data_IF_631009652442
#
_entry.id   IF_631009652442
#
_cell.length_a   1.000
_cell.length_b   1.000
_cell.length_c   1.000
_cell.angle_alpha   90.00
_cell.angle_beta   90.00
_cell.angle_gamma   90.00
#
_symmetry.space_group_name_H-M   'P 1'
#
loop_
_entity.id
_entity.type
_entity.pdbx_description
1 polymer ?
2 non-polymer ?
3 non-polymer ?
4 water ?
#
# COMPACT_ATOMS: atom_id res chain seq x y z
N UNK A 14 -33.73 -3.17 2.47
CA UNK A 14 -33.13 -1.89 2.12
C UNK A 14 -34.17 -0.90 1.65
N UNK A 15 -33.95 0.38 1.96
CA UNK A 15 -34.85 1.45 1.53
C UNK A 15 -34.39 2.13 0.25
N UNK A 16 -33.11 2.06 -0.08
CA UNK A 16 -32.52 2.78 -1.19
C UNK A 16 -31.18 2.13 -1.51
N UNK A 17 -30.50 2.66 -2.52
CA UNK A 17 -29.18 2.18 -2.89
C UNK A 17 -28.23 3.36 -3.04
N UNK A 18 -26.94 3.10 -2.78
CA UNK A 18 -25.87 4.04 -3.09
C UNK A 18 -24.84 3.27 -3.91
N UNK A 19 -24.30 3.89 -4.95
CA UNK A 19 -23.34 3.24 -5.83
C UNK A 19 -21.98 3.91 -5.71
N UNK A 20 -20.98 3.13 -5.31
CA UNK A 20 -19.63 3.61 -5.15
C UNK A 20 -18.81 3.19 -6.36
N UNK A 21 -17.66 3.84 -6.54
CA UNK A 21 -16.75 3.49 -7.61
C UNK A 21 -15.60 2.64 -7.12
N UNK A 22 -15.17 1.71 -7.97
CA UNK A 22 -13.97 0.90 -7.74
C UNK A 22 -13.12 1.02 -8.99
N UNK A 23 -11.84 1.35 -8.81
CA UNK A 23 -10.98 1.70 -9.96
C UNK A 23 -9.60 1.09 -9.73
N UNK A 24 -9.33 -0.01 -10.41
CA UNK A 24 -8.08 -0.75 -10.21
C UNK A 24 -7.65 -1.36 -11.53
N UNK A 25 -6.37 -1.74 -11.60
CA UNK A 25 -5.83 -2.41 -12.78
C UNK A 25 -6.23 -3.88 -12.76
N UNK A 26 -7.19 -4.25 -13.61
CA UNK A 26 -7.56 -5.64 -13.79
C UNK A 26 -6.85 -6.27 -14.97
N UNK A 27 -6.16 -5.48 -15.78
CA UNK A 27 -5.42 -5.98 -16.91
C UNK A 27 -4.06 -5.28 -16.92
N UNK A 28 -3.11 -5.87 -17.66
CA UNK A 28 -1.78 -5.32 -17.76
C UNK A 28 -0.88 -5.67 -16.59
N UNK A 29 0.28 -4.99 -16.57
CA UNK A 29 1.38 -5.37 -15.69
C UNK A 29 1.04 -5.23 -14.20
N UNK A 30 0.08 -4.37 -13.84
CA UNK A 30 -0.29 -4.21 -12.43
C UNK A 30 -1.39 -5.16 -12.00
N UNK A 31 -2.00 -5.92 -12.92
CA UNK A 31 -3.10 -6.79 -12.53
C UNK A 31 -2.68 -7.83 -11.49
N UNK A 32 -1.41 -8.26 -11.52
CA UNK A 32 -0.91 -9.24 -10.55
C UNK A 32 -1.14 -8.77 -9.13
N UNK A 33 -1.12 -7.45 -8.92
CA UNK A 33 -1.27 -6.82 -7.62
C UNK A 33 -2.68 -6.30 -7.37
N UNK A 34 -3.27 -5.61 -8.33
CA UNK A 34 -4.50 -4.88 -8.06
C UNK A 34 -5.77 -5.71 -8.15
N UNK A 35 -5.75 -6.84 -8.88
CA UNK A 35 -6.99 -7.58 -9.10
C UNK A 35 -7.60 -8.03 -7.78
N UNK A 36 -6.77 -8.50 -6.85
CA UNK A 36 -7.31 -8.97 -5.59
C UNK A 36 -7.89 -7.85 -4.73
N UNK A 37 -7.49 -6.59 -4.96
CA UNK A 37 -8.10 -5.49 -4.22
C UNK A 37 -9.58 -5.35 -4.55
N UNK A 38 -9.94 -5.51 -5.83
CA UNK A 38 -11.35 -5.46 -6.21
C UNK A 38 -12.12 -6.57 -5.50
N UNK A 39 -11.56 -7.79 -5.50
CA UNK A 39 -12.18 -8.89 -4.76
C UNK A 39 -12.40 -8.51 -3.31
N UNK A 40 -11.40 -7.89 -2.70
CA UNK A 40 -11.47 -7.60 -1.28
C UNK A 40 -12.45 -6.48 -0.99
N UNK A 41 -12.45 -5.42 -1.81
CA UNK A 41 -13.42 -4.34 -1.64
C UNK A 41 -14.84 -4.87 -1.80
N UNK A 42 -15.06 -5.77 -2.76
CA UNK A 42 -16.38 -6.36 -2.92
C UNK A 42 -16.77 -7.24 -1.73
N UNK A 43 -15.80 -7.91 -1.09
CA UNK A 43 -16.15 -8.71 0.07
C UNK A 43 -16.62 -7.83 1.22
N UNK A 44 -15.91 -6.71 1.46
CA UNK A 44 -16.34 -5.76 2.49
C UNK A 44 -17.73 -5.25 2.19
N UNK A 45 -18.01 -4.90 0.93
CA UNK A 45 -19.33 -4.40 0.55
C UNK A 45 -20.40 -5.46 0.82
N UNK A 46 -20.14 -6.70 0.44
CA UNK A 46 -21.11 -7.77 0.67
C UNK A 46 -21.36 -7.99 2.16
N UNK A 47 -20.29 -7.93 2.97
CA UNK A 47 -20.44 -8.06 4.41
C UNK A 47 -21.32 -6.96 4.97
N UNK A 48 -21.03 -5.70 4.59
CA UNK A 48 -21.80 -4.57 5.10
C UNK A 48 -23.26 -4.69 4.68
N UNK A 49 -23.51 -5.08 3.44
CA UNK A 49 -24.90 -5.24 3.00
C UNK A 49 -25.60 -6.33 3.81
N UNK A 50 -24.91 -7.45 4.05
CA UNK A 50 -25.52 -8.54 4.80
C UNK A 50 -25.87 -8.14 6.22
N UNK A 51 -25.11 -7.20 6.78
CA UNK A 51 -25.33 -6.73 8.14
C UNK A 51 -26.32 -5.58 8.21
N UNK A 52 -26.93 -5.20 7.09
CA UNK A 52 -27.97 -4.18 7.06
C UNK A 52 -27.68 -2.96 6.22
N UNK A 53 -26.54 -2.88 5.53
CA UNK A 53 -26.24 -1.74 4.69
C UNK A 53 -25.76 -0.55 5.50
N UNK A 54 -25.84 0.63 4.88
CA UNK A 54 -25.38 1.88 5.48
C UNK A 54 -26.59 2.72 5.85
N UNK A 55 -26.62 3.20 7.08
CA UNK A 55 -27.78 3.89 7.64
C UNK A 55 -27.59 5.41 7.56
N UNK A 56 -28.47 6.08 6.83
CA UNK A 56 -28.43 7.54 6.67
C UNK A 56 -29.87 8.05 6.80
N UNK A 57 -30.07 8.99 7.73
CA UNK A 57 -31.39 9.60 7.95
C UNK A 57 -32.46 8.54 8.17
N UNK A 58 -32.13 7.56 9.00
CA UNK A 58 -33.03 6.48 9.33
C UNK A 58 -33.35 5.51 8.19
N UNK A 59 -32.72 5.67 7.03
CA UNK A 59 -32.93 4.80 5.89
C UNK A 59 -31.71 3.87 5.74
N UNK A 60 -31.97 2.62 5.37
CA UNK A 60 -30.90 1.65 5.15
C UNK A 60 -30.58 1.61 3.66
N UNK A 61 -29.32 1.89 3.32
CA UNK A 61 -28.86 1.88 1.94
C UNK A 61 -28.06 0.62 1.65
N UNK A 62 -28.45 -0.09 0.59
CA UNK A 62 -27.60 -1.12 0.04
C UNK A 62 -26.47 -0.48 -0.77
N UNK A 63 -25.26 -1.00 -0.61
CA UNK A 63 -24.11 -0.52 -1.38
C UNK A 63 -24.02 -1.33 -2.67
N UNK A 64 -24.14 -0.64 -3.79
CA UNK A 64 -23.80 -1.14 -5.12
C UNK A 64 -22.47 -0.52 -5.57
N UNK A 65 -21.92 -1.04 -6.65
CA UNK A 65 -20.62 -0.56 -7.09
C UNK A 65 -20.52 -0.62 -8.62
N UNK A 66 -19.68 0.26 -9.16
CA UNK A 66 -19.24 0.20 -10.55
C UNK A 66 -17.73 -0.02 -10.54
N UNK A 67 -17.28 -1.09 -11.21
CA UNK A 67 -15.86 -1.39 -11.35
C UNK A 67 -15.37 -0.90 -12.70
N UNK A 68 -14.31 -0.09 -12.68
CA UNK A 68 -13.65 0.36 -13.90
C UNK A 68 -12.21 -0.15 -13.90
N UNK A 69 -11.76 -0.60 -15.06
CA UNK A 69 -10.42 -1.17 -15.23
C UNK A 69 -9.45 -0.05 -15.59
N UNK A 70 -8.53 0.28 -14.68
CA UNK A 70 -7.51 1.25 -14.97
C UNK A 70 -6.44 0.77 -15.94
N UNK A 71 -6.37 -0.55 -16.14
CA UNK A 71 -5.58 -1.16 -17.22
C UNK A 71 -4.10 -0.81 -17.15
N UNK A 72 -3.59 -0.58 -15.93
CA UNK A 72 -2.17 -0.31 -15.74
C UNK A 72 -1.72 0.91 -16.53
N UNK A 73 -2.63 1.87 -16.73
CA UNK A 73 -2.40 3.01 -17.61
C UNK A 73 -2.90 4.27 -16.92
N UNK A 74 -1.99 5.22 -16.68
CA UNK A 74 -2.35 6.31 -15.77
C UNK A 74 -3.34 7.27 -16.40
N UNK A 75 -3.24 7.61 -17.69
CA UNK A 75 -4.31 8.43 -18.28
C UNK A 75 -5.68 7.76 -18.19
N UNK A 76 -5.73 6.42 -18.29
CA UNK A 76 -7.00 5.72 -18.10
C UNK A 76 -7.52 5.87 -16.67
N UNK A 77 -6.62 5.83 -15.68
CA UNK A 77 -7.09 6.08 -14.32
C UNK A 77 -7.72 7.46 -14.19
N UNK A 78 -7.11 8.48 -14.82
CA UNK A 78 -7.67 9.81 -14.76
C UNK A 78 -8.99 9.89 -15.50
N UNK A 79 -9.07 9.26 -16.68
CA UNK A 79 -10.29 9.27 -17.47
C UNK A 79 -11.43 8.55 -16.76
N UNK A 80 -11.15 7.37 -16.20
CA UNK A 80 -12.21 6.63 -15.52
C UNK A 80 -12.64 7.33 -14.23
N UNK A 81 -11.72 8.07 -13.59
CA UNK A 81 -12.09 8.85 -12.41
C UNK A 81 -13.12 9.91 -12.77
N UNK A 82 -12.86 10.65 -13.87
CA UNK A 82 -13.81 11.64 -14.34
C UNK A 82 -15.17 11.00 -14.63
N UNK A 83 -15.15 9.81 -15.24
CA UNK A 83 -16.39 9.13 -15.57
C UNK A 83 -17.17 8.74 -14.32
N UNK A 84 -16.47 8.16 -13.34
CA UNK A 84 -17.13 7.75 -12.11
C UNK A 84 -17.70 8.94 -11.36
N UNK A 85 -16.98 10.06 -11.34
CA UNK A 85 -17.42 11.22 -10.58
C UNK A 85 -18.58 11.91 -11.30
N UNK A 86 -18.41 12.21 -12.58
CA UNK A 86 -19.38 13.05 -13.29
C UNK A 86 -20.52 12.25 -13.87
N UNK A 87 -20.21 11.20 -14.63
CA UNK A 87 -21.26 10.43 -15.29
C UNK A 87 -22.01 9.55 -14.31
N UNK A 88 -21.30 8.92 -13.37
CA UNK A 88 -21.92 7.97 -12.45
C UNK A 88 -22.29 8.56 -11.10
N UNK A 89 -21.83 9.77 -10.79
CA UNK A 89 -22.22 10.48 -9.58
C UNK A 89 -21.88 9.71 -8.31
N UNK A 90 -20.75 9.00 -8.30
CA UNK A 90 -20.40 8.21 -7.12
C UNK A 90 -19.94 9.14 -6.00
N UNK A 91 -20.19 8.79 -4.74
CA UNK A 91 -19.74 9.62 -3.62
C UNK A 91 -18.33 9.31 -3.13
N UNK A 92 -17.73 8.22 -3.60
CA UNK A 92 -16.36 7.89 -3.28
C UNK A 92 -15.86 6.94 -4.36
N UNK A 93 -14.57 6.96 -4.64
CA UNK A 93 -13.94 5.96 -5.47
C UNK A 93 -12.88 5.26 -4.64
N UNK A 94 -12.95 3.94 -4.59
CA UNK A 94 -11.90 3.12 -3.99
C UNK A 94 -10.95 2.71 -5.10
N UNK A 95 -9.68 3.12 -5.03
CA UNK A 95 -8.88 2.85 -6.22
C UNK A 95 -7.43 3.24 -6.12
N UNK A 96 -6.70 2.84 -7.15
CA UNK A 96 -5.29 3.18 -7.31
C UNK A 96 -4.34 2.14 -6.73
N UNK A 97 -3.12 2.16 -7.25
CA UNK A 97 -2.01 1.43 -6.66
C UNK A 97 -0.72 2.20 -6.89
N UNK A 98 -0.25 2.29 -8.12
CA UNK A 98 1.01 3.00 -8.31
C UNK A 98 0.85 4.46 -7.96
N UNK A 99 1.91 5.05 -7.42
CA UNK A 99 1.86 6.49 -7.19
C UNK A 99 1.69 7.24 -8.51
N UNK A 100 2.15 6.67 -9.63
CA UNK A 100 1.87 7.25 -10.94
C UNK A 100 0.39 7.35 -11.19
N UNK A 101 -0.37 6.29 -10.88
CA UNK A 101 -1.82 6.36 -11.08
C UNK A 101 -2.45 7.38 -10.14
N UNK A 102 -1.96 7.46 -8.89
CA UNK A 102 -2.54 8.41 -7.95
C UNK A 102 -2.25 9.84 -8.35
N UNK A 103 -1.02 10.13 -8.81
CA UNK A 103 -0.68 11.49 -9.23
C UNK A 103 -1.50 11.89 -10.45
N UNK A 104 -1.81 10.94 -11.32
CA UNK A 104 -2.67 11.24 -12.47
C UNK A 104 -4.10 11.55 -12.03
N UNK A 105 -4.59 10.84 -11.00
CA UNK A 105 -5.95 11.04 -10.51
C UNK A 105 -6.09 12.28 -9.63
N UNK A 106 -5.04 12.64 -8.88
CA UNK A 106 -5.14 13.71 -7.88
C UNK A 106 -5.77 14.99 -8.41
N UNK A 107 -5.37 15.54 -9.57
CA UNK A 107 -6.02 16.78 -10.03
C UNK A 107 -7.49 16.60 -10.34
N UNK A 108 -7.91 15.39 -10.71
CA UNK A 108 -9.32 15.13 -11.00
C UNK A 108 -10.14 15.20 -9.72
N UNK A 109 -9.69 14.50 -8.67
CA UNK A 109 -10.43 14.55 -7.42
C UNK A 109 -10.35 15.92 -6.77
N UNK A 110 -9.25 16.65 -6.95
CA UNK A 110 -9.17 17.98 -6.34
C UNK A 110 -10.01 19.00 -7.10
N UNK A 111 -9.96 18.99 -8.43
CA UNK A 111 -10.72 19.97 -9.20
C UNK A 111 -12.22 19.75 -9.07
N UNK A 112 -12.65 18.50 -8.89
CA UNK A 112 -14.07 18.19 -8.76
C UNK A 112 -14.50 18.11 -7.30
N UNK A 113 -13.61 18.43 -6.36
CA UNK A 113 -13.90 18.38 -4.92
C UNK A 113 -14.54 17.06 -4.54
N UNK A 114 -13.95 15.96 -5.04
CA UNK A 114 -14.51 14.63 -4.86
C UNK A 114 -13.73 13.87 -3.80
N UNK A 115 -13.67 12.54 -3.90
CA UNK A 115 -13.12 11.75 -2.79
C UNK A 115 -12.56 10.45 -3.35
N UNK A 116 -11.24 10.32 -3.36
CA UNK A 116 -10.56 9.07 -3.66
C UNK A 116 -10.05 8.46 -2.36
N UNK A 117 -10.32 7.17 -2.16
CA UNK A 117 -9.73 6.42 -1.04
C UNK A 117 -8.70 5.49 -1.66
N UNK A 118 -7.43 5.66 -1.24
CA UNK A 118 -6.27 5.01 -1.87
C UNK A 118 -5.62 4.09 -0.86
N UNK A 119 -5.45 2.80 -1.16
CA UNK A 119 -5.02 1.83 -0.12
C UNK A 119 -3.54 1.45 -0.09
N UNK A 120 -2.69 1.91 -0.99
CA UNK A 120 -1.39 1.25 -1.16
C UNK A 120 -0.26 2.01 -0.50
N UNK A 121 0.66 1.25 0.13
CA UNK A 121 1.92 1.77 0.66
C UNK A 121 2.55 2.72 -0.35
N UNK A 122 3.11 3.83 0.14
CA UNK A 122 3.67 4.76 -0.84
C UNK A 122 4.67 5.70 -0.16
N UNK A 123 5.11 6.70 -0.91
CA UNK A 123 6.23 7.54 -0.55
C UNK A 123 5.89 8.68 0.37
N UNK A 124 4.62 8.89 0.70
CA UNK A 124 4.24 10.13 1.36
C UNK A 124 4.49 11.34 0.47
N UNK A 125 4.93 12.44 1.08
CA UNK A 125 5.19 13.69 0.35
C UNK A 125 3.93 14.19 -0.36
N UNK A 126 2.79 14.02 0.30
CA UNK A 126 1.50 14.36 -0.25
C UNK A 126 0.48 14.36 0.87
N UNK A 127 -0.51 15.22 0.74
CA UNK A 127 -1.59 15.24 1.72
C UNK A 127 -2.82 15.90 1.11
N UNK A 128 -3.43 15.24 0.13
CA UNK A 128 -4.52 15.88 -0.59
C UNK A 128 -5.76 16.00 0.27
N UNK A 129 -6.44 17.14 0.17
CA UNK A 129 -7.71 17.29 0.86
C UNK A 129 -8.75 16.30 0.35
N UNK A 130 -8.58 15.79 -0.87
CA UNK A 130 -9.58 14.97 -1.52
C UNK A 130 -9.17 13.51 -1.64
N UNK A 131 -8.09 13.11 -0.96
CA UNK A 131 -7.66 11.71 -0.91
C UNK A 131 -7.52 11.32 0.55
N UNK A 132 -7.98 10.11 0.88
CA UNK A 132 -7.60 9.49 2.14
C UNK A 132 -6.77 8.25 1.83
N UNK A 133 -5.98 7.83 2.81
CA UNK A 133 -4.90 6.87 2.61
C UNK A 133 -4.92 5.81 3.70
N UNK A 134 -4.95 4.53 3.30
CA UNK A 134 -4.75 3.45 4.27
C UNK A 134 -3.45 2.69 4.07
N UNK A 135 -2.65 3.04 3.06
CA UNK A 135 -1.36 2.41 2.90
C UNK A 135 -0.31 3.07 3.77
N UNK A 136 0.72 2.29 4.11
CA UNK A 136 1.83 2.79 4.91
C UNK A 136 2.50 4.00 4.26
N UNK A 137 2.81 5.01 5.08
CA UNK A 137 3.81 6.00 4.75
C UNK A 137 5.20 5.42 5.05
N UNK A 138 6.27 6.06 4.59
CA UNK A 138 7.61 5.49 4.85
C UNK A 138 7.92 5.20 6.32
N UNK A 139 7.52 6.06 7.25
CA UNK A 139 7.83 5.75 8.64
C UNK A 139 7.05 4.54 9.16
N UNK A 140 6.05 4.08 8.42
CA UNK A 140 5.32 2.86 8.75
C UNK A 140 5.77 1.66 7.92
N UNK A 141 6.82 1.81 7.10
CA UNK A 141 7.26 0.72 6.24
C UNK A 141 8.76 0.80 5.98
N UNK A 142 9.21 1.66 5.05
CA UNK A 142 10.61 1.61 4.62
C UNK A 142 11.58 2.09 5.70
N UNK A 143 11.19 3.07 6.54
CA UNK A 143 12.12 3.52 7.56
C UNK A 143 12.40 2.41 8.58
N UNK A 144 11.41 1.79 9.23
CA UNK A 144 11.75 0.66 10.12
C UNK A 144 12.43 -0.47 9.38
N UNK A 145 12.05 -0.73 8.12
CA UNK A 145 12.66 -1.81 7.36
C UNK A 145 14.14 -1.56 7.12
N UNK A 146 14.50 -0.31 6.83
CA UNK A 146 15.90 0.04 6.58
C UNK A 146 16.74 -0.18 7.83
N UNK A 147 16.27 0.33 8.97
CA UNK A 147 16.99 0.10 10.23
C UNK A 147 17.10 -1.39 10.53
N UNK A 148 16.04 -2.16 10.26
CA UNK A 148 16.09 -3.59 10.52
C UNK A 148 17.15 -4.27 9.66
N UNK A 149 17.19 -3.95 8.36
CA UNK A 149 18.17 -4.61 7.49
C UNK A 149 19.59 -4.27 7.92
N UNK A 150 19.84 -3.02 8.30
CA UNK A 150 21.19 -2.57 8.65
C UNK A 150 21.65 -3.09 10.01
N UNK A 151 20.73 -3.31 10.94
CA UNK A 151 21.08 -3.60 12.32
C UNK A 151 20.78 -5.03 12.76
N UNK A 152 19.73 -5.66 12.23
CA UNK A 152 19.24 -6.93 12.73
C UNK A 152 19.26 -8.08 11.73
N UNK A 153 19.22 -7.80 10.43
CA UNK A 153 19.15 -8.85 9.44
C UNK A 153 20.49 -9.59 9.35
N UNK A 154 20.54 -10.74 8.68
CA UNK A 154 21.84 -11.43 8.51
C UNK A 154 22.84 -10.61 7.72
N UNK A 155 22.37 -9.59 6.99
CA UNK A 155 23.23 -8.67 6.26
C UNK A 155 23.47 -7.39 7.03
N UNK A 156 23.34 -7.42 8.36
CA UNK A 156 23.58 -6.23 9.16
C UNK A 156 24.95 -5.66 8.86
N UNK A 157 25.02 -4.34 8.68
CA UNK A 157 26.26 -3.65 8.38
C UNK A 157 26.72 -3.70 6.93
N UNK A 158 26.06 -4.50 6.09
CA UNK A 158 26.41 -4.61 4.68
C UNK A 158 25.91 -3.40 3.91
N UNK A 159 26.44 -3.15 2.71
CA UNK A 159 25.92 -2.06 1.88
C UNK A 159 24.55 -2.38 1.29
N UNK A 160 23.91 -1.32 0.81
CA UNK A 160 22.57 -1.37 0.22
C UNK A 160 22.67 -1.18 -1.30
N UNK A 161 21.87 -1.95 -2.04
CA UNK A 161 21.67 -1.75 -3.48
C UNK A 161 20.18 -1.56 -3.71
N UNK A 162 19.81 -0.47 -4.40
CA UNK A 162 18.41 -0.10 -4.59
C UNK A 162 17.99 -0.38 -6.02
N UNK A 163 16.88 -1.13 -6.18
CA UNK A 163 16.34 -1.45 -7.50
C UNK A 163 14.84 -1.21 -7.49
N UNK A 164 14.34 -0.46 -8.47
CA UNK A 164 12.90 -0.21 -8.50
C UNK A 164 12.38 0.08 -9.89
N UNK A 165 11.07 0.30 -9.98
CA UNK A 165 10.45 0.72 -11.23
C UNK A 165 10.63 2.23 -11.45
N UNK A 166 10.67 2.65 -12.71
CA UNK A 166 11.01 4.05 -13.03
C UNK A 166 9.77 4.94 -12.97
N UNK A 167 9.38 5.34 -11.76
CA UNK A 167 8.33 6.35 -11.53
C UNK A 167 8.46 6.88 -10.10
N UNK A 168 7.48 7.71 -9.68
CA UNK A 168 7.72 8.58 -8.54
C UNK A 168 7.79 7.81 -7.20
N UNK A 169 7.07 6.68 -7.04
CA UNK A 169 7.22 5.99 -5.76
C UNK A 169 8.63 5.44 -5.58
N UNK A 170 9.15 4.59 -6.46
CA UNK A 170 10.48 4.05 -6.19
C UNK A 170 11.55 5.12 -6.09
N UNK A 171 11.48 6.16 -6.92
CA UNK A 171 12.50 7.19 -6.86
C UNK A 171 12.43 7.99 -5.56
N UNK A 172 11.22 8.32 -5.09
CA UNK A 172 11.12 9.07 -3.85
C UNK A 172 11.45 8.19 -2.65
N UNK A 173 10.96 6.95 -2.67
CA UNK A 173 11.27 6.03 -1.59
C UNK A 173 12.77 5.86 -1.46
N UNK A 174 13.48 5.75 -2.59
CA UNK A 174 14.93 5.55 -2.54
C UNK A 174 15.67 6.81 -2.14
N UNK A 175 15.14 7.99 -2.47
CA UNK A 175 15.71 9.23 -1.93
C UNK A 175 15.67 9.23 -0.42
N UNK A 176 14.52 8.84 0.16
CA UNK A 176 14.39 8.74 1.61
C UNK A 176 15.34 7.71 2.17
N UNK A 177 15.41 6.54 1.53
CA UNK A 177 16.31 5.48 2.00
C UNK A 177 17.76 5.93 1.98
N UNK A 178 18.18 6.64 0.94
CA UNK A 178 19.56 7.13 0.88
C UNK A 178 19.85 8.08 2.04
N UNK A 179 18.91 8.98 2.34
CA UNK A 179 19.09 9.87 3.49
C UNK A 179 19.19 9.07 4.79
N UNK A 180 18.33 8.06 4.94
CA UNK A 180 18.32 7.30 6.19
C UNK A 180 19.57 6.45 6.34
N UNK A 181 20.01 5.80 5.25
CA UNK A 181 21.23 4.99 5.32
C UNK A 181 22.43 5.86 5.66
N UNK A 182 22.48 7.07 5.10
CA UNK A 182 23.54 8.02 5.46
C UNK A 182 23.50 8.34 6.95
N UNK A 183 22.30 8.63 7.47
CA UNK A 183 22.16 8.94 8.89
C UNK A 183 22.51 7.74 9.77
N UNK A 184 22.21 6.53 9.30
CA UNK A 184 22.56 5.32 10.06
C UNK A 184 24.06 5.02 10.02
N UNK A 185 24.78 5.60 9.07
CA UNK A 185 26.19 5.33 8.91
C UNK A 185 26.51 4.21 7.95
N UNK A 186 25.56 3.81 7.11
CA UNK A 186 25.80 2.80 6.10
C UNK A 186 26.11 3.41 4.75
N UNK A 187 26.11 2.56 3.73
CA UNK A 187 26.49 2.96 2.38
C UNK A 187 25.53 2.38 1.35
N UNK A 188 25.21 3.18 0.34
CA UNK A 188 24.47 2.73 -0.83
C UNK A 188 25.46 2.60 -1.98
N UNK A 189 25.48 1.41 -2.60
CA UNK A 189 26.46 1.12 -3.64
C UNK A 189 25.82 0.92 -5.00
N UNK A 190 24.51 1.13 -5.13
CA UNK A 190 23.85 0.98 -6.40
C UNK A 190 22.43 1.50 -6.34
N UNK A 191 21.97 2.09 -7.45
CA UNK A 191 20.59 2.56 -7.57
C UNK A 191 20.22 2.50 -9.05
N UNK A 192 19.26 1.64 -9.40
CA UNK A 192 18.88 1.45 -10.80
C UNK A 192 17.38 1.24 -10.91
N UNK A 193 16.84 1.67 -12.06
CA UNK A 193 15.41 1.61 -12.33
C UNK A 193 15.17 0.93 -13.66
N UNK A 194 14.05 0.21 -13.73
CA UNK A 194 13.55 -0.33 -14.97
C UNK A 194 12.18 0.28 -15.27
N UNK A 195 11.86 0.53 -16.53
CA UNK A 195 10.49 0.92 -16.87
C UNK A 195 9.53 -0.11 -16.29
N UNK A 196 8.37 0.36 -15.83
CA UNK A 196 7.37 -0.56 -15.31
C UNK A 196 7.07 -1.62 -16.36
N UNK A 197 7.00 -2.87 -15.90
CA UNK A 197 6.75 -4.00 -16.79
C UNK A 197 7.97 -4.61 -17.43
N UNK A 198 9.09 -3.88 -17.48
CA UNK A 198 10.27 -4.38 -18.19
C UNK A 198 10.88 -5.59 -17.48
N UNK A 199 11.14 -6.63 -18.26
CA UNK A 199 11.65 -7.91 -17.75
C UNK A 199 13.13 -8.13 -18.02
N UNK A 200 13.83 -7.11 -18.52
CA UNK A 200 15.25 -7.23 -18.89
C UNK A 200 16.09 -6.88 -17.67
N UNK A 201 16.17 -7.84 -16.74
CA UNK A 201 16.79 -7.61 -15.44
C UNK A 201 18.26 -8.04 -15.40
N UNK A 202 18.79 -8.63 -16.46
CA UNK A 202 20.16 -9.12 -16.41
C UNK A 202 21.20 -8.02 -16.20
N UNK A 203 21.13 -6.86 -16.85
CA UNK A 203 22.17 -5.83 -16.61
C UNK A 203 22.21 -5.36 -15.16
N UNK A 204 21.06 -5.19 -14.51
CA UNK A 204 21.07 -4.76 -13.12
C UNK A 204 21.61 -5.87 -12.23
N UNK A 205 21.30 -7.12 -12.56
CA UNK A 205 21.85 -8.25 -11.82
C UNK A 205 23.37 -8.21 -11.85
N UNK A 206 23.94 -7.97 -13.03
CA UNK A 206 25.39 -7.85 -13.12
C UNK A 206 25.91 -6.72 -12.24
N UNK A 207 25.20 -5.60 -12.20
CA UNK A 207 25.64 -4.49 -11.35
C UNK A 207 25.58 -4.86 -9.87
N UNK A 208 24.54 -5.59 -9.46
CA UNK A 208 24.42 -6.00 -8.06
C UNK A 208 25.58 -6.91 -7.69
N UNK A 209 25.92 -7.85 -8.57
CA UNK A 209 27.04 -8.75 -8.32
C UNK A 209 28.35 -7.97 -8.16
N UNK A 210 28.55 -6.95 -8.98
CA UNK A 210 29.75 -6.16 -8.95
C UNK A 210 29.82 -5.28 -7.70
N UNK A 211 28.68 -4.70 -7.30
CA UNK A 211 28.65 -3.75 -6.19
C UNK A 211 28.54 -4.43 -4.83
N UNK A 212 28.03 -5.65 -4.78
CA UNK A 212 27.90 -6.42 -3.54
C UNK A 212 28.65 -7.75 -3.65
N UNK A 213 29.97 -7.71 -3.84
CA UNK A 213 30.71 -8.97 -4.01
C UNK A 213 30.71 -9.83 -2.76
N UNK A 214 30.38 -9.27 -1.61
CA UNK A 214 30.34 -10.02 -0.36
C UNK A 214 28.94 -10.09 0.22
N UNK A 215 27.92 -10.01 -0.64
CA UNK A 215 26.54 -10.03 -0.21
C UNK A 215 26.10 -8.68 0.32
N UNK A 216 24.81 -8.59 0.64
CA UNK A 216 24.31 -7.38 1.25
C UNK A 216 22.80 -7.27 1.08
N UNK A 217 22.34 -6.04 1.17
CA UNK A 217 20.91 -5.73 1.21
C UNK A 217 20.48 -5.19 -0.15
N UNK A 218 19.43 -5.76 -0.71
CA UNK A 218 18.81 -5.26 -1.93
C UNK A 218 17.44 -4.73 -1.56
N UNK A 219 17.21 -3.43 -1.77
CA UNK A 219 15.90 -2.84 -1.51
C UNK A 219 15.13 -2.83 -2.82
N UNK A 220 14.03 -3.56 -2.85
CA UNK A 220 13.24 -3.78 -4.07
C UNK A 220 11.95 -2.98 -4.01
N UNK A 221 11.86 -1.96 -4.87
CA UNK A 221 10.65 -1.17 -5.08
C UNK A 221 10.08 -1.40 -6.48
N UNK A 222 10.42 -2.53 -7.11
CA UNK A 222 9.71 -2.90 -8.33
C UNK A 222 8.24 -3.14 -8.02
N UNK A 223 7.37 -2.64 -8.89
CA UNK A 223 5.93 -2.84 -8.79
C UNK A 223 5.43 -3.67 -9.96
N UNK A 224 4.38 -4.46 -9.72
CA UNK A 224 3.79 -5.20 -10.81
C UNK A 224 4.55 -6.45 -11.18
N UNK A 225 4.18 -7.03 -12.32
CA UNK A 225 4.64 -8.38 -12.60
C UNK A 225 6.06 -8.45 -13.13
N UNK A 226 6.77 -7.33 -13.32
CA UNK A 226 8.21 -7.47 -13.58
C UNK A 226 8.94 -8.08 -12.39
N UNK A 227 8.31 -8.08 -11.20
CA UNK A 227 8.83 -8.84 -10.05
C UNK A 227 8.97 -10.32 -10.36
N UNK A 228 8.15 -10.86 -11.27
CA UNK A 228 8.27 -12.28 -11.61
C UNK A 228 9.64 -12.56 -12.22
N UNK A 229 10.01 -11.78 -13.24
CA UNK A 229 11.31 -11.94 -13.86
C UNK A 229 12.44 -11.65 -12.86
N UNK A 230 12.27 -10.62 -12.04
CA UNK A 230 13.34 -10.23 -11.14
C UNK A 230 13.71 -11.35 -10.17
N UNK A 231 12.72 -11.90 -9.47
CA UNK A 231 13.07 -12.89 -8.45
C UNK A 231 13.53 -14.19 -9.08
N UNK A 232 13.01 -14.55 -10.24
CA UNK A 232 13.48 -15.80 -10.84
C UNK A 232 14.89 -15.64 -11.37
N UNK A 233 15.21 -14.48 -11.96
CA UNK A 233 16.54 -14.29 -12.51
C UNK A 233 17.59 -14.05 -11.43
N UNK A 234 17.25 -13.38 -10.31
CA UNK A 234 18.28 -13.22 -9.30
C UNK A 234 18.62 -14.57 -8.66
N UNK A 235 17.64 -15.47 -8.52
CA UNK A 235 17.96 -16.77 -7.98
C UNK A 235 18.86 -17.55 -8.92
N UNK A 236 18.56 -17.52 -10.22
CA UNK A 236 19.39 -18.26 -11.16
C UNK A 236 20.80 -17.68 -11.21
N UNK A 237 20.95 -16.38 -10.95
CA UNK A 237 22.26 -15.75 -10.92
C UNK A 237 23.00 -15.98 -9.61
N UNK A 238 22.38 -16.64 -8.64
CA UNK A 238 23.04 -16.91 -7.37
C UNK A 238 22.94 -15.79 -6.35
N UNK A 239 22.08 -14.80 -6.57
CA UNK A 239 21.86 -13.75 -5.59
C UNK A 239 20.77 -14.24 -4.63
N UNK A 240 21.18 -15.09 -3.69
CA UNK A 240 20.28 -15.86 -2.85
C UNK A 240 20.63 -15.63 -1.39
N UNK A 241 19.67 -15.86 -0.48
CA UNK A 241 19.99 -15.76 0.95
C UNK A 241 21.15 -16.65 1.37
N UNK A 242 21.23 -17.86 0.81
CA UNK A 242 22.34 -18.77 1.09
C UNK A 242 23.69 -18.14 0.77
N UNK A 243 23.74 -17.28 -0.24
CA UNK A 243 24.98 -16.61 -0.64
C UNK A 243 25.10 -15.21 -0.05
N UNK A 244 24.24 -14.85 0.91
CA UNK A 244 24.36 -13.59 1.61
C UNK A 244 23.64 -12.41 0.98
N UNK A 245 22.69 -12.66 0.07
CA UNK A 245 21.94 -11.61 -0.61
C UNK A 245 20.51 -11.64 -0.13
N UNK A 246 20.05 -10.55 0.47
CA UNK A 246 18.72 -10.48 1.06
C UNK A 246 17.95 -9.31 0.48
N UNK A 247 16.76 -9.59 -0.05
CA UNK A 247 15.90 -8.59 -0.66
C UNK A 247 14.84 -8.17 0.36
N UNK A 248 14.66 -6.87 0.53
CA UNK A 248 13.55 -6.30 1.28
C UNK A 248 12.63 -5.64 0.27
N UNK A 249 11.38 -6.10 0.17
CA UNK A 249 10.45 -5.64 -0.85
C UNK A 249 9.29 -4.85 -0.25
N UNK A 250 8.96 -3.71 -0.87
CA UNK A 250 7.91 -2.85 -0.33
C UNK A 250 6.60 -2.91 -1.11
N UNK A 251 6.55 -3.56 -2.27
CA UNK A 251 5.37 -3.46 -3.14
C UNK A 251 4.84 -4.80 -3.60
N UNK A 252 5.29 -5.90 -2.99
CA UNK A 252 4.67 -7.21 -3.19
C UNK A 252 4.54 -7.89 -1.84
N UNK A 253 3.52 -8.74 -1.71
CA UNK A 253 3.31 -9.50 -0.48
C UNK A 253 2.69 -10.84 -0.83
N UNK A 254 1.86 -11.39 0.06
CA UNK A 254 1.49 -12.80 -0.08
C UNK A 254 0.79 -13.10 -1.42
N UNK A 255 0.01 -12.16 -1.97
CA UNK A 255 -0.69 -12.44 -3.21
C UNK A 255 0.30 -12.63 -4.36
N UNK A 256 1.17 -11.63 -4.58
CA UNK A 256 2.13 -11.71 -5.67
C UNK A 256 3.11 -12.86 -5.46
N UNK A 257 3.47 -13.13 -4.20
CA UNK A 257 4.36 -14.26 -3.91
C UNK A 257 3.74 -15.57 -4.40
N UNK A 258 2.43 -15.73 -4.21
CA UNK A 258 1.77 -16.97 -4.64
C UNK A 258 1.74 -17.10 -6.16
N UNK A 259 1.69 -15.98 -6.89
CA UNK A 259 1.76 -16.06 -8.34
C UNK A 259 3.18 -16.31 -8.83
N UNK A 260 4.16 -15.65 -8.22
CA UNK A 260 5.55 -15.82 -8.62
C UNK A 260 6.02 -17.24 -8.35
N UNK A 261 5.65 -17.78 -7.18
CA UNK A 261 6.17 -19.03 -6.69
C UNK A 261 7.04 -18.76 -5.47
N UNK A 262 6.60 -19.22 -4.30
CA UNK A 262 7.32 -18.87 -3.06
C UNK A 262 8.73 -19.40 -3.00
N UNK A 263 9.07 -20.44 -3.78
CA UNK A 263 10.45 -20.92 -3.79
C UNK A 263 11.43 -19.81 -4.20
N UNK A 264 10.96 -18.82 -4.97
CA UNK A 264 11.83 -17.73 -5.40
C UNK A 264 11.89 -16.58 -4.39
N UNK A 265 11.06 -16.62 -3.35
CA UNK A 265 11.06 -15.56 -2.37
C UNK A 265 11.46 -16.01 -0.98
N UNK A 266 11.48 -17.31 -0.73
CA UNK A 266 11.86 -17.85 0.57
C UNK A 266 13.17 -17.24 1.06
N UNK A 267 13.16 -16.75 2.30
CA UNK A 267 14.33 -16.15 2.90
C UNK A 267 14.45 -14.65 2.72
N UNK A 268 13.68 -14.06 1.81
CA UNK A 268 13.70 -12.62 1.64
C UNK A 268 12.70 -11.98 2.61
N UNK A 269 12.59 -10.65 2.57
CA UNK A 269 11.92 -9.92 3.63
C UNK A 269 10.87 -8.95 3.08
N UNK A 270 9.91 -8.63 3.96
CA UNK A 270 8.97 -7.56 3.72
C UNK A 270 8.75 -6.77 4.99
N UNK A 271 8.17 -5.58 4.83
CA UNK A 271 7.77 -4.73 5.94
C UNK A 271 6.36 -4.26 5.63
N UNK A 272 5.43 -4.53 6.54
CA UNK A 272 4.02 -4.29 6.26
C UNK A 272 3.27 -4.02 7.55
N UNK A 273 2.04 -3.55 7.42
CA UNK A 273 1.20 -3.37 8.58
C UNK A 273 0.28 -4.55 8.84
N UNK A 274 -0.16 -5.24 7.80
CA UNK A 274 -0.87 -6.50 7.92
C UNK A 274 -0.06 -7.61 7.27
N UNK A 275 -0.04 -8.76 7.91
CA UNK A 275 0.49 -9.98 7.31
C UNK A 275 -0.49 -11.11 7.61
N UNK A 276 -0.67 -12.01 6.65
CA UNK A 276 -1.62 -13.10 6.82
C UNK A 276 -1.31 -13.94 8.04
N UNK A 277 -0.04 -14.02 8.43
CA UNK A 277 0.35 -14.87 9.54
C UNK A 277 0.07 -14.27 10.92
N UNK A 278 -0.45 -13.04 11.00
CA UNK A 278 -0.83 -12.47 12.29
C UNK A 278 -1.80 -13.42 12.98
N UNK A 279 -1.48 -13.79 14.22
CA UNK A 279 -2.18 -14.86 14.95
C UNK A 279 -3.20 -14.24 15.91
N UNK A 280 -4.29 -13.76 15.33
CA UNK A 280 -5.39 -13.17 16.09
C UNK A 280 -6.70 -13.63 15.48
N UNK A 281 -7.79 -13.63 16.25
CA UNK A 281 -9.10 -13.93 15.65
C UNK A 281 -9.43 -13.02 14.48
N UNK A 282 -9.14 -11.71 14.58
CA UNK A 282 -9.49 -10.80 13.50
C UNK A 282 -8.71 -11.13 12.23
N UNK A 283 -7.44 -11.49 12.38
CA UNK A 283 -6.64 -11.82 11.20
C UNK A 283 -7.10 -13.15 10.59
N UNK A 284 -7.40 -14.13 11.43
CA UNK A 284 -7.85 -15.42 10.92
C UNK A 284 -9.22 -15.30 10.26
N UNK A 285 -10.09 -14.44 10.80
CA UNK A 285 -11.42 -14.27 10.23
C UNK A 285 -11.35 -13.64 8.84
N UNK A 286 -10.47 -12.66 8.67
CA UNK A 286 -10.25 -12.05 7.36
C UNK A 286 -9.84 -13.10 6.34
N UNK A 287 -8.85 -13.91 6.69
CA UNK A 287 -8.35 -14.95 5.77
C UNK A 287 -9.43 -15.99 5.49
N UNK A 288 -10.12 -16.45 6.54
CA UNK A 288 -11.14 -17.48 6.38
C UNK A 288 -12.30 -16.97 5.52
N UNK A 289 -12.74 -15.73 5.77
CA UNK A 289 -13.82 -15.15 4.98
C UNK A 289 -13.40 -14.99 3.53
N UNK A 290 -12.16 -14.57 3.29
CA UNK A 290 -11.72 -14.38 1.92
C UNK A 290 -11.66 -15.71 1.17
N UNK A 291 -11.20 -16.77 1.84
CA UNK A 291 -11.13 -18.09 1.20
C UNK A 291 -12.52 -18.65 0.95
N UNK A 292 -13.45 -18.42 1.88
CA UNK A 292 -14.81 -18.94 1.70
C UNK A 292 -15.47 -18.31 0.48
N UNK A 293 -15.18 -17.03 0.21
CA UNK A 293 -15.80 -16.34 -0.92
C UNK A 293 -15.06 -16.61 -2.23
N UNK A 294 -13.74 -16.72 -2.20
CA UNK A 294 -12.96 -16.74 -3.43
C UNK A 294 -12.16 -18.02 -3.68
N UNK A 295 -12.02 -18.89 -2.69
CA UNK A 295 -11.31 -20.14 -2.91
C UNK A 295 -10.27 -20.39 -1.85
N UNK A 296 -10.05 -21.68 -1.54
CA UNK A 296 -9.17 -22.03 -0.43
C UNK A 296 -7.71 -21.74 -0.74
N UNK A 297 -7.35 -21.55 -2.00
CA UNK A 297 -5.99 -21.20 -2.37
C UNK A 297 -5.67 -19.73 -2.11
N UNK A 298 -6.67 -18.89 -1.87
CA UNK A 298 -6.48 -17.46 -1.98
C UNK A 298 -5.79 -16.89 -0.74
N UNK A 299 -4.86 -15.97 -0.98
CA UNK A 299 -4.15 -15.30 0.10
C UNK A 299 -4.83 -13.99 0.46
N UNK A 300 -4.57 -13.54 1.70
CA UNK A 300 -4.76 -12.15 2.08
C UNK A 300 -3.39 -11.57 2.44
N UNK A 301 -3.33 -10.25 2.46
CA UNK A 301 -2.07 -9.52 2.52
C UNK A 301 -2.37 -8.06 2.82
N UNK A 302 -1.30 -7.31 3.08
CA UNK A 302 -1.45 -5.89 3.43
C UNK A 302 -2.21 -5.07 2.40
N UNK A 303 -1.94 -5.15 1.09
CA UNK A 303 -2.71 -4.33 0.16
C UNK A 303 -4.20 -4.61 0.28
N UNK A 304 -4.57 -5.87 0.43
CA UNK A 304 -5.99 -6.23 0.58
C UNK A 304 -6.55 -5.72 1.89
N UNK A 305 -5.80 -5.90 3.00
CA UNK A 305 -6.24 -5.41 4.29
C UNK A 305 -6.46 -3.90 4.25
N UNK A 306 -5.55 -3.19 3.58
CA UNK A 306 -5.70 -1.75 3.42
C UNK A 306 -6.98 -1.39 2.68
N UNK A 307 -7.28 -2.11 1.59
CA UNK A 307 -8.47 -1.80 0.78
C UNK A 307 -9.75 -2.17 1.52
N UNK A 308 -9.75 -3.32 2.20
CA UNK A 308 -10.85 -3.72 3.07
C UNK A 308 -11.19 -2.61 4.07
N UNK A 309 -10.17 -2.11 4.76
CA UNK A 309 -10.37 -1.07 5.75
C UNK A 309 -11.01 0.18 5.16
N UNK A 310 -10.62 0.56 3.94
CA UNK A 310 -11.20 1.75 3.30
C UNK A 310 -12.72 1.70 3.31
N UNK A 311 -13.29 0.56 2.94
CA UNK A 311 -14.73 0.45 2.80
C UNK A 311 -15.40 0.58 4.16
N UNK A 312 -14.85 -0.09 5.18
CA UNK A 312 -15.43 0.00 6.51
C UNK A 312 -15.28 1.40 7.10
N UNK A 313 -14.15 2.05 6.84
CA UNK A 313 -13.94 3.40 7.37
C UNK A 313 -14.88 4.40 6.69
N UNK A 314 -15.01 4.29 5.37
CA UNK A 314 -15.98 5.11 4.65
C UNK A 314 -17.39 4.90 5.19
N UNK A 315 -17.78 3.65 5.42
CA UNK A 315 -19.12 3.37 5.93
C UNK A 315 -19.33 4.04 7.29
N UNK A 316 -18.34 3.93 8.18
CA UNK A 316 -18.46 4.58 9.48
C UNK A 316 -18.56 6.08 9.34
N UNK A 317 -17.78 6.68 8.42
CA UNK A 317 -17.83 8.13 8.27
C UNK A 317 -19.18 8.59 7.74
N UNK A 318 -19.77 7.82 6.82
CA UNK A 318 -21.09 8.15 6.29
C UNK A 318 -22.12 8.18 7.42
N UNK A 319 -22.09 7.16 8.28
CA UNK A 319 -23.08 7.09 9.35
C UNK A 319 -22.84 8.16 10.41
N UNK A 320 -21.58 8.51 10.64
CA UNK A 320 -21.27 9.62 11.54
C UNK A 320 -21.75 10.95 10.95
N UNK A 321 -21.52 11.17 9.66
CA UNK A 321 -21.93 12.40 8.99
C UNK A 321 -23.44 12.46 8.71
N UNK A 322 -24.11 11.31 8.71
CA UNK A 322 -25.50 11.20 8.26
C UNK A 322 -25.66 11.76 6.85
N UNK A 323 -24.72 11.43 5.98
CA UNK A 323 -24.69 11.99 4.64
C UNK A 323 -23.68 11.19 3.83
N UNK A 324 -23.92 11.09 2.52
CA UNK A 324 -22.94 10.59 1.57
C UNK A 324 -22.11 11.70 0.94
N UNK A 325 -22.49 12.97 1.14
CA UNK A 325 -21.78 14.10 0.54
C UNK A 325 -20.30 14.04 0.89
N UNK A 326 -19.43 14.08 -0.12
CA UNK A 326 -18.04 13.75 0.19
C UNK A 326 -17.35 14.80 1.06
N UNK A 327 -17.79 16.06 1.04
CA UNK A 327 -17.18 17.03 1.94
C UNK A 327 -17.55 16.74 3.39
N UNK A 328 -18.80 16.35 3.64
CA UNK A 328 -19.22 16.00 4.99
C UNK A 328 -18.63 14.67 5.44
N UNK A 329 -18.52 13.71 4.51
CA UNK A 329 -17.94 12.41 4.85
C UNK A 329 -16.45 12.56 5.15
N UNK A 330 -15.73 13.32 4.30
CA UNK A 330 -14.30 13.52 4.54
C UNK A 330 -14.08 14.24 5.86
N UNK A 331 -14.96 15.20 6.20
CA UNK A 331 -14.80 15.85 7.50
C UNK A 331 -15.02 14.88 8.64
N UNK A 332 -16.03 14.00 8.51
CA UNK A 332 -16.35 13.04 9.56
C UNK A 332 -15.30 11.94 9.66
N UNK A 333 -14.62 11.65 8.56
CA UNK A 333 -13.74 10.47 8.52
C UNK A 333 -12.54 10.61 9.45
N UNK A 334 -12.06 11.83 9.67
CA UNK A 334 -10.93 12.04 10.57
C UNK A 334 -11.33 11.63 11.98
N UNK A 335 -10.53 10.76 12.58
CA UNK A 335 -10.76 10.27 13.92
C UNK A 335 -11.42 8.90 14.00
N UNK A 336 -12.00 8.43 12.90
CA UNK A 336 -12.69 7.15 12.93
C UNK A 336 -11.72 6.03 13.23
N UNK A 337 -12.14 5.10 14.09
CA UNK A 337 -11.36 3.93 14.43
C UNK A 337 -12.04 2.68 13.88
N UNK A 338 -11.25 1.65 13.61
CA UNK A 338 -11.78 0.39 13.13
C UNK A 338 -10.96 -0.74 13.72
N UNK A 339 -11.64 -1.80 14.20
CA UNK A 339 -10.97 -3.02 14.63
C UNK A 339 -10.72 -3.86 13.38
N UNK A 340 -9.55 -3.64 12.79
CA UNK A 340 -9.21 -4.17 11.48
C UNK A 340 -8.55 -5.53 11.61
N UNK A 341 -8.35 -6.24 10.50
CA UNK A 341 -7.62 -7.52 10.60
C UNK A 341 -6.21 -7.37 11.15
N UNK A 342 -5.56 -6.21 10.93
CA UNK A 342 -4.21 -6.00 11.45
C UNK A 342 -4.17 -5.64 12.93
N UNK A 343 -5.31 -5.31 13.54
CA UNK A 343 -5.32 -4.64 14.81
C UNK A 343 -6.07 -3.33 14.69
N UNK A 344 -5.96 -2.48 15.72
CA UNK A 344 -6.73 -1.22 15.72
C UNK A 344 -6.10 -0.19 14.80
N UNK A 345 -6.93 0.45 13.97
CA UNK A 345 -6.46 1.52 13.09
C UNK A 345 -7.32 2.76 13.33
N UNK A 346 -6.75 3.92 12.98
CA UNK A 346 -7.45 5.18 13.22
C UNK A 346 -7.08 6.17 12.13
N UNK A 347 -8.08 6.85 11.58
CA UNK A 347 -7.83 7.87 10.55
C UNK A 347 -7.35 9.14 11.23
N UNK A 348 -6.23 9.68 10.75
CA UNK A 348 -5.51 10.78 11.39
C UNK A 348 -5.85 12.11 10.74
N UNK A 349 -5.51 13.23 11.39
CA UNK A 349 -5.78 14.56 10.78
C UNK A 349 -5.16 14.75 9.42
N UNK A 350 -4.06 14.05 9.10
CA UNK A 350 -3.44 14.14 7.79
C UNK A 350 -4.05 13.18 6.78
N UNK A 351 -5.20 12.58 7.08
CA UNK A 351 -5.96 11.68 6.21
C UNK A 351 -5.33 10.31 6.06
N UNK A 352 -4.18 10.05 6.68
CA UNK A 352 -3.55 8.74 6.63
C UNK A 352 -4.01 7.91 7.83
N UNK A 353 -3.42 6.73 8.04
CA UNK A 353 -3.96 5.75 8.98
C UNK A 353 -2.89 5.35 9.99
N UNK A 354 -3.21 5.44 11.28
CA UNK A 354 -2.30 4.91 12.29
C UNK A 354 -2.38 3.39 12.28
N UNK A 355 -1.21 2.74 12.27
CA UNK A 355 -1.11 1.31 11.96
C UNK A 355 0.08 0.71 12.68
N UNK A 356 -0.02 -0.57 13.01
CA UNK A 356 1.07 -1.33 13.59
C UNK A 356 2.04 -1.75 12.50
N UNK A 357 3.34 -1.80 12.80
CA UNK A 357 4.36 -2.15 11.81
C UNK A 357 4.94 -3.52 12.13
N UNK A 358 5.05 -4.37 11.10
CA UNK A 358 5.62 -5.70 11.19
C UNK A 358 6.78 -5.86 10.20
N UNK A 359 7.84 -6.55 10.62
CA UNK A 359 8.90 -7.01 9.73
C UNK A 359 8.76 -8.52 9.62
N UNK A 360 8.80 -9.04 8.39
CA UNK A 360 8.64 -10.47 8.17
C UNK A 360 9.68 -11.04 7.24
N UNK A 361 9.92 -12.35 7.39
CA UNK A 361 10.80 -13.12 6.52
C UNK A 361 9.95 -14.18 5.84
N UNK A 362 10.12 -14.34 4.53
CA UNK A 362 9.19 -15.15 3.74
C UNK A 362 9.54 -16.62 3.87
N UNK A 363 8.52 -17.45 4.11
CA UNK A 363 8.68 -18.89 4.29
C UNK A 363 8.54 -19.63 2.96
N UNK A 364 8.80 -20.94 3.00
CA UNK A 364 8.74 -21.73 1.78
C UNK A 364 7.34 -21.79 1.21
N UNK A 365 6.32 -21.66 2.07
CA UNK A 365 4.93 -21.63 1.65
C UNK A 365 4.46 -20.25 1.23
N UNK A 366 5.32 -19.24 1.31
CA UNK A 366 4.91 -17.91 0.90
C UNK A 366 4.20 -17.08 1.95
N UNK A 367 4.33 -17.45 3.22
CA UNK A 367 3.85 -16.63 4.32
C UNK A 367 5.01 -15.84 4.91
N UNK A 368 4.69 -14.90 5.79
CA UNK A 368 5.71 -14.18 6.54
C UNK A 368 5.87 -14.81 7.92
N UNK A 369 7.12 -15.06 8.30
CA UNK A 369 7.47 -15.25 9.70
C UNK A 369 7.67 -13.87 10.32
N UNK A 370 6.86 -13.51 11.31
CA UNK A 370 6.92 -12.17 11.87
C UNK A 370 8.10 -12.09 12.84
N UNK A 371 9.06 -11.22 12.55
CA UNK A 371 10.27 -11.10 13.33
C UNK A 371 10.26 -9.91 14.29
N UNK A 372 9.57 -8.83 13.93
CA UNK A 372 9.49 -7.64 14.76
C UNK A 372 8.11 -7.04 14.61
N UNK A 373 7.63 -6.41 15.68
CA UNK A 373 6.30 -5.82 15.68
C UNK A 373 6.32 -4.64 16.63
N UNK A 374 5.77 -3.52 16.21
CA UNK A 374 5.78 -2.37 17.11
C UNK A 374 4.85 -2.61 18.29
N UNK A 375 5.14 -1.90 19.37
CA UNK A 375 4.29 -1.89 20.56
C UNK A 375 3.15 -0.91 20.29
N UNK A 376 2.12 -1.42 19.62
CA UNK A 376 1.00 -0.61 19.24
C UNK A 376 1.23 0.17 17.95
N UNK A 377 0.22 0.93 17.53
CA UNK A 377 0.28 1.58 16.21
C UNK A 377 1.22 2.78 16.18
N UNK A 378 1.71 3.05 14.97
CA UNK A 378 2.62 4.14 14.67
C UNK A 378 1.83 5.19 13.90
N UNK A 379 1.94 6.44 14.33
CA UNK A 379 1.27 7.52 13.62
C UNK A 379 1.95 7.78 12.27
N UNK A 380 1.18 7.97 11.21
CA UNK A 380 1.78 8.14 9.87
C UNK A 380 2.37 9.53 9.69
N UNK A 381 3.59 9.58 9.18
CA UNK A 381 4.23 10.83 8.78
C UNK A 381 4.10 10.95 7.27
N UNK A 382 3.14 11.76 6.82
CA UNK A 382 3.01 11.98 5.39
C UNK A 382 4.20 12.75 4.85
N UNK A 383 4.52 13.89 5.48
CA UNK A 383 5.71 14.64 5.13
C UNK A 383 6.91 13.99 5.81
N UNK A 384 7.88 13.60 4.99
CA UNK A 384 8.96 12.75 5.45
C UNK A 384 9.98 13.54 6.28
N UNK A 385 10.43 12.92 7.37
CA UNK A 385 11.29 13.62 8.30
C UNK A 385 12.77 13.29 8.11
N UNK A 386 13.12 12.50 7.09
CA UNK A 386 14.52 12.38 6.66
C UNK A 386 14.85 13.30 5.49
N UNK A 387 13.87 13.61 4.64
CA UNK A 387 14.11 14.41 3.46
C UNK A 387 14.17 15.89 3.81
N UNK A 388 15.26 16.59 3.49
CA UNK A 388 15.40 17.99 3.95
C UNK A 388 14.25 18.91 3.53
N UNK A 389 13.67 18.73 2.33
CA UNK A 389 12.59 19.63 1.91
C UNK A 389 11.33 19.48 2.74
N UNK A 390 11.11 18.34 3.38
CA UNK A 390 9.88 18.11 4.13
C UNK A 390 10.09 18.04 5.63
N UNK A 391 11.34 18.06 6.09
CA UNK A 391 11.63 18.04 7.53
C UNK A 391 10.95 19.22 8.21
N UNK A 392 10.31 18.97 9.35
CA UNK A 392 9.67 20.03 10.09
C UNK A 392 8.28 20.39 9.63
N UNK A 393 7.79 19.78 8.56
CA UNK A 393 6.45 20.02 8.07
C UNK A 393 5.51 18.91 8.52
N UNK A 394 4.24 19.26 8.65
CA UNK A 394 3.18 18.28 8.88
C UNK A 394 1.94 18.68 8.08
N UNK A 395 0.93 17.82 8.15
CA UNK A 395 -0.36 18.03 7.51
C UNK A 395 -1.47 17.83 8.53
N UNK A 396 -2.45 18.73 8.54
CA UNK A 396 -3.56 18.63 9.48
C UNK A 396 -4.77 19.32 8.86
N UNK A 397 -5.71 18.53 8.35
CA UNK A 397 -6.89 19.05 7.69
C UNK A 397 -8.03 19.38 8.66
N UNK A 398 -7.79 19.29 9.96
CA UNK A 398 -8.80 19.67 10.94
C UNK A 398 -8.71 21.14 11.34
N UNK A 399 -7.65 21.83 10.94
CA UNK A 399 -7.39 23.19 11.37
C UNK A 399 -7.14 24.04 10.13
N UNK A 400 -7.97 25.07 9.93
CA UNK A 400 -7.81 25.93 8.77
C UNK A 400 -6.45 26.62 8.74
N UNK A 401 -5.82 26.82 9.90
CA UNK A 401 -4.52 27.47 9.97
C UNK A 401 -3.36 26.51 9.75
N UNK A 402 -3.64 25.21 9.55
CA UNK A 402 -2.59 24.22 9.37
C UNK A 402 -2.70 23.71 7.95
N UNK A 403 -3.46 22.65 7.70
CA UNK A 403 -3.77 22.26 6.34
C UNK A 403 -2.79 21.30 5.70
N UNK A 404 -2.62 21.45 4.38
CA UNK A 404 -1.93 20.47 3.55
C UNK A 404 -0.47 20.30 3.94
N UNK A 405 0.23 21.41 4.22
CA UNK A 405 1.66 21.34 4.52
C UNK A 405 2.02 22.61 5.28
N UNK A 406 2.31 22.48 6.58
CA UNK A 406 2.61 23.63 7.41
C UNK A 406 3.80 23.32 8.31
N UNK A 407 4.51 24.38 8.70
CA UNK A 407 5.67 24.24 9.55
C UNK A 407 5.24 24.03 10.99
N UNK A 408 5.81 23.01 11.63
CA UNK A 408 5.63 22.81 13.06
C UNK A 408 6.40 23.89 13.82
X LIG B 1 3.36 2.65 -5.15
X LIG B 1 3.55 3.05 -6.27
X LIG B 1 3.57 1.44 -4.84
X LIG B 1 2.98 3.45 -4.25
X LIG C 1 -7.45 -9.74 -15.40
X LIG D 1 8.35 -14.50 15.60
X LIG E 1 2.21 14.69 8.20
X LIG F 1 -2.59 -0.40 5.41
#
# INVERSE_FOLDING_TARGET
>A
MCGGGSDKTANTDFDDTVTVGILHSLSGTMAISESTLVDTEKMAIEEINAAGGVEVDGKKYKIDYIVEDGASDWPTFAEKSKKLIDQDSVPVVFGGWTSASRKAMLPVYESKNAFLYYPIQYEGQECSNNIFYTGATPNQQSEPATKFMFEKSPAAGKPFFLVGSDYVFPRTSNTITKEQVKALGGKVVGEDYLPLGNTEVAPIIAKIKKALPDGGVIINTLNGDQNVAFFKQIQDAGLTPENGYYVMSYSIAEEEISTIGPEFLEGHYGAWNYMMSIDTPASKKFASDFKAKYGNDRQVADPQESAYNMVYLWKAAVEKANSFDDDKVREALIGIEFDAPQGPVKVMPNHHLSQTVRIGKITKDGQFEILEETDGPVAPQAWNQFEPSSKGYACDWTDANKGEKYKLHHHHHH
>B hetero
1 URE C O N1 N2
>C hetero
1 CA CA
>D hetero
1 CA CA
>E hetero
1 CA CA
>F hetero
1 CA CA
#
